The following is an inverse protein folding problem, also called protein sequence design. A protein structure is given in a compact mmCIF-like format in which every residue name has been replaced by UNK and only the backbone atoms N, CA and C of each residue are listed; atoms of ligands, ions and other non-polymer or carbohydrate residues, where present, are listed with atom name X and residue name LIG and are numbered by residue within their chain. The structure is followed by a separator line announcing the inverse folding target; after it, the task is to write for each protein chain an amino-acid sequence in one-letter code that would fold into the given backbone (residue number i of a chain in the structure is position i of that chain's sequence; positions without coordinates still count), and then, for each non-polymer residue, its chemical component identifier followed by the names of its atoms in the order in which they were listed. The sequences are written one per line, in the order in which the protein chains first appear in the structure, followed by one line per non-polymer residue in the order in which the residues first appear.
data_IF_030856907554
#
_entry.id   IF_030856907554
#
_cell.length_a   1.000
_cell.length_b   1.000
_cell.length_c   1.000
_cell.angle_alpha   90.00
_cell.angle_beta   90.00
_cell.angle_gamma   90.00
#
_symmetry.space_group_name_H-M   'P 1'
#
loop_
_entity.id
_entity.type
_entity.pdbx_description
1 polymer ?
#
# COMPACT_ATOMS: atom_id res chain seq x y z
N UNK A 1 -0.55 2.95 50.90
CA UNK A 1 -0.04 2.59 49.82
C UNK A 1 -0.93 2.16 48.74
N UNK A 2 -0.36 2.77 48.06
CA UNK A 2 -0.93 2.06 46.37
C UNK A 2 -0.10 1.02 45.81
N UNK A 3 -0.86 -0.34 46.07
CA UNK A 3 0.38 -1.11 45.52
C UNK A 3 0.28 -1.75 43.89
N UNK A 4 -0.40 -0.60 43.17
CA UNK A 4 -0.25 -0.77 41.89
C UNK A 4 0.18 0.64 41.30
N UNK A 5 0.99 0.88 40.38
CA UNK A 5 1.57 1.77 39.81
C UNK A 5 0.30 2.98 39.08
N UNK A 6 0.55 4.05 38.65
CA UNK A 6 -0.41 4.69 38.45
C UNK A 6 -1.53 4.35 37.15
N UNK A 7 -2.41 4.24 37.77
CA UNK A 7 -3.47 3.86 36.66
C UNK A 7 -3.70 4.90 35.09
N UNK A 8 -4.09 4.37 34.17
CA UNK A 8 -4.30 4.91 33.23
C UNK A 8 -4.65 6.60 33.21
N UNK A 9 -5.93 6.35 33.60
CA UNK A 9 -6.38 7.61 33.63
C UNK A 9 -5.67 8.75 34.18
N UNK A 10 -5.00 8.68 35.16
CA UNK A 10 -4.29 9.26 35.93
C UNK A 10 -3.32 10.02 35.37
N UNK A 11 -2.38 8.91 34.48
CA UNK A 11 -0.93 9.38 33.73
C UNK A 11 -1.67 9.58 31.96
N UNK A 12 -3.11 9.72 31.74
CA UNK A 12 -3.27 9.97 30.22
C UNK A 12 -4.07 11.79 30.50
N UNK A 13 -4.75 11.66 31.88
CA UNK A 13 -4.59 12.96 31.96
C UNK A 13 -3.76 13.85 32.65
N UNK A 14 -2.75 13.27 33.29
CA UNK A 14 -1.38 14.15 33.33
C UNK A 14 -1.03 14.53 32.09
N UNK A 15 -0.73 13.80 30.87
CA UNK A 15 -0.47 13.75 29.42
C UNK A 15 -1.19 15.16 29.00
N UNK A 16 -2.20 14.97 29.34
CA UNK A 16 -3.14 16.30 28.40
C UNK A 16 -3.03 17.27 28.87
N UNK A 17 -3.10 17.50 30.24
CA UNK A 17 -2.44 18.73 30.78
C UNK A 17 -0.74 18.93 30.39
N UNK A 18 -0.38 18.18 30.08
CA UNK A 18 1.10 18.95 29.61
C UNK A 18 1.17 18.96 28.55
N UNK A 19 0.46 18.70 27.74
CA UNK A 19 0.71 18.79 25.89
C UNK A 19 -0.51 20.11 25.94
N UNK A 20 -1.36 20.69 26.67
CA UNK A 20 -2.26 21.26 26.38
C UNK A 20 -3.54 20.93 25.89
N UNK A 21 -3.80 19.72 25.77
CA UNK A 21 -4.85 18.64 25.45
C UNK A 21 -5.88 18.63 25.96
N UNK A 22 -6.85 18.12 25.33
CA UNK A 22 -8.22 17.69 26.06
C UNK A 22 -8.29 16.00 26.72
N UNK A 23 -8.29 16.08 27.74
CA UNK A 23 -8.98 14.74 28.51
C UNK A 23 -10.46 14.13 27.77
N UNK A 24 -9.99 12.94 27.13
CA UNK A 24 -11.67 12.89 26.89
C UNK A 24 -12.38 11.43 27.78
N UNK A 25 -13.22 11.35 28.18
CA UNK A 25 -13.77 9.94 28.81
C UNK A 25 -15.48 9.84 28.21
N UNK A 26 -15.06 8.90 27.41
CA UNK A 26 -16.01 8.17 26.93
C UNK A 26 -17.62 7.17 27.00
N UNK A 27 -18.51 7.15 27.53
CA UNK A 27 -19.54 6.55 28.45
C UNK A 27 -19.84 5.11 27.40
N UNK A 28 -19.85 4.22 28.37
CA UNK A 28 -20.23 2.56 27.96
C UNK A 28 -19.97 1.85 28.58
N UNK A 29 -20.27 0.63 29.01
CA UNK A 29 -20.25 -0.44 29.24
C UNK A 29 -19.30 -0.26 30.07
N UNK A 30 -17.98 -0.16 29.45
CA UNK A 30 -16.72 -0.13 29.83
C UNK A 30 -15.95 1.51 29.47
N UNK A 31 -15.35 1.77 30.89
CA UNK A 31 -14.91 3.43 30.37
C UNK A 31 -13.19 3.49 29.63
N UNK A 32 -14.17 4.17 28.70
CA UNK A 32 -12.52 4.88 27.80
C UNK A 32 -12.21 6.27 27.64
N UNK A 33 -10.68 5.75 27.45
CA UNK A 33 -10.00 7.54 27.81
C UNK A 33 -9.37 7.54 26.48
N UNK A 34 -9.35 8.97 26.03
CA UNK A 34 -8.56 9.57 25.27
C UNK A 34 -8.09 10.77 25.06
N UNK A 35 -7.08 11.33 24.82
CA UNK A 35 -6.19 12.46 24.48
C UNK A 35 -6.65 13.27 23.38
N UNK A 36 -7.27 14.37 22.94
CA UNK A 36 -7.05 15.10 22.10
C UNK A 36 -6.28 16.57 22.06
N UNK A 37 -5.46 16.58 21.18
CA UNK A 37 -4.72 18.03 21.02
C UNK A 37 -5.13 18.13 19.54
N UNK A 38 -5.81 19.66 19.26
CA UNK A 38 -5.56 20.58 18.21
C UNK A 38 -4.30 21.14 17.68
N UNK A 39 -3.23 20.93 16.84
CA UNK A 39 -2.51 21.27 16.01
C UNK A 39 -2.15 21.91 15.23
N UNK A 40 -2.41 23.30 14.45
CA UNK A 40 -2.51 23.70 13.41
C UNK A 40 -4.20 23.19 12.87
N UNK A 41 -3.98 22.66 11.80
CA UNK A 41 -5.59 22.26 11.30
C UNK A 41 -5.44 20.66 11.69
N UNK A 42 -4.71 20.17 12.28
CA UNK A 42 -4.59 18.31 12.48
C UNK A 42 -5.46 18.39 14.25
N UNK A 43 -6.01 17.57 13.98
CA UNK A 43 -6.72 16.85 15.38
C UNK A 43 -5.76 15.48 15.81
N UNK A 44 -4.69 15.24 16.55
CA UNK A 44 -3.97 14.50 17.14
C UNK A 44 -4.90 13.56 18.41
N UNK A 45 -5.06 12.50 18.16
CA UNK A 45 -5.67 11.65 18.86
C UNK A 45 -4.93 10.63 19.71
N UNK A 46 -4.51 10.41 20.80
CA UNK A 46 -4.40 9.49 21.53
C UNK A 46 -5.35 8.63 22.33
N UNK A 47 -5.37 7.40 21.87
CA UNK A 47 -6.60 5.99 22.27
C UNK A 47 -5.63 4.91 22.67
N UNK A 48 -6.80 3.91 23.58
CA UNK A 48 -6.21 2.54 23.45
C UNK A 48 -7.05 1.65 22.23
N UNK A 49 -6.28 1.05 21.37
CA UNK A 49 -6.98 0.28 20.09
C UNK A 49 -7.31 -1.36 20.28
N UNK A 50 -8.20 -1.63 20.51
CA UNK A 50 -8.45 -3.23 20.81
C UNK A 50 -9.28 -3.17 19.55
N UNK A 51 -9.33 -4.38 18.89
CA UNK A 51 -9.97 -4.83 17.86
C UNK A 51 -11.61 -5.65 18.77
N UNK A 52 -11.53 -6.11 19.77
CA UNK A 52 -12.44 -6.66 20.46
C UNK A 52 -12.36 -8.13 20.17
N UNK A 53 -11.37 -9.07 19.34
CA UNK A 53 -11.27 -10.10 19.61
C UNK A 53 -9.75 -10.18 20.72
N UNK A 54 -10.35 -11.30 21.45
CA UNK A 54 -9.36 -11.84 22.33
C UNK A 54 -8.18 -12.01 22.32
N UNK A 55 -7.82 -12.65 20.77
CA UNK A 55 -6.23 -12.54 20.46
C UNK A 55 -5.49 -11.72 19.97
N UNK A 56 -6.15 -10.57 19.76
CA UNK A 56 -5.54 -9.10 18.93
C UNK A 56 -5.08 -8.58 20.09
N UNK A 57 -3.60 -7.79 19.78
CA UNK A 57 -2.90 -7.22 21.17
C UNK A 57 -4.29 -5.93 21.63
N UNK A 58 -3.78 -5.37 22.51
CA UNK A 58 -4.23 -4.39 22.86
C UNK A 58 -3.34 -3.63 22.61
N UNK A 59 -3.91 -2.17 21.91
CA UNK A 59 -2.64 -0.85 22.09
C UNK A 59 -2.76 0.26 22.36
N UNK A 60 -2.17 0.80 22.44
CA UNK A 60 -2.02 2.25 22.56
C UNK A 60 -1.28 3.03 20.99
N UNK A 61 -2.54 3.66 20.65
CA UNK A 61 -2.45 4.33 19.28
C UNK A 61 -2.56 5.91 19.62
N UNK A 62 -1.40 6.60 19.12
CA UNK A 62 -1.53 8.43 18.46
C UNK A 62 -1.46 8.22 16.96
N UNK A 63 -2.99 8.78 16.39
CA UNK A 63 -3.22 9.01 15.06
C UNK A 63 -3.57 10.54 14.73
N UNK A 64 -3.47 10.95 13.93
CA UNK A 64 -3.61 11.95 13.05
C UNK A 64 -4.62 12.04 11.16
N UNK A 65 -5.34 12.75 11.18
CA UNK A 65 -5.72 12.54 9.40
C UNK A 65 -5.27 13.73 8.79
N UNK A 66 -4.80 13.47 7.60
CA UNK A 66 -3.60 14.80 7.40
C UNK A 66 -4.41 14.39 5.90
N UNK A 67 -3.60 15.76 4.88
CA UNK A 67 -3.98 15.31 3.45
C UNK A 67 -2.76 15.13 2.70
N UNK A 68 -2.61 13.74 2.13
CA UNK A 68 -1.70 12.95 1.12
C UNK A 68 -1.76 13.57 -0.10
N UNK A 69 -0.87 14.55 -0.80
CA UNK A 69 -0.99 15.08 -1.85
C UNK A 69 -0.58 13.74 -2.98
N UNK A 70 0.86 13.22 -2.58
CA UNK A 70 1.37 12.50 -3.26
C UNK A 70 1.41 11.10 -3.04
N UNK A 71 0.28 10.54 -2.43
CA UNK A 71 0.27 9.03 -2.20
C UNK A 71 1.95 8.47 -1.22
N UNK A 72 2.32 9.16 -0.10
CA UNK A 72 2.98 8.68 0.69
C UNK A 72 2.78 7.62 1.30
N UNK A 73 3.71 6.40 1.42
CA UNK A 73 3.13 5.53 2.23
C UNK A 73 4.90 5.19 3.23
N UNK A 74 4.65 4.86 4.19
CA UNK A 74 5.61 4.55 5.12
C UNK A 74 5.31 3.42 6.25
N UNK A 75 6.16 2.32 6.18
CA UNK A 75 6.00 1.94 8.37
C UNK A 75 7.70 1.62 8.43
N UNK A 76 7.78 2.26 9.90
CA UNK A 76 8.74 2.01 10.13
C UNK A 76 8.85 0.93 11.74
N UNK A 77 9.46 0.12 12.08
CA UNK A 77 8.78 -0.76 12.95
C UNK A 77 9.97 -1.73 13.37
N UNK A 78 10.51 -1.95 14.66
CA UNK A 78 11.41 -2.34 15.27
C UNK A 78 11.15 -4.31 15.10
N UNK A 79 11.87 -4.85 15.30
CA UNK A 79 11.64 -6.56 15.49
C UNK A 79 10.93 -7.23 16.29
N UNK A 80 10.02 -6.79 17.11
CA UNK A 80 9.13 -6.95 17.89
C UNK A 80 8.02 -7.07 17.16
N UNK A 81 7.36 -5.79 16.29
CA UNK A 81 6.34 -5.68 15.40
C UNK A 81 6.08 -6.26 14.16
N UNK A 82 7.43 -6.90 13.86
CA UNK A 82 7.60 -7.61 12.60
C UNK A 82 6.33 -9.20 12.57
N UNK A 83 6.71 -9.60 13.72
CA UNK A 83 5.32 -10.79 13.87
C UNK A 83 4.24 -10.64 13.75
N UNK A 84 3.67 -9.47 13.82
CA UNK A 84 2.31 -8.46 13.75
C UNK A 84 1.96 -8.22 12.30
N UNK A 85 2.73 -8.35 11.18
CA UNK A 85 2.54 -8.01 10.00
C UNK A 85 3.49 -9.09 8.86
N UNK A 86 2.31 -9.55 8.25
CA UNK A 86 2.85 -10.48 7.45
C UNK A 86 2.51 -10.20 6.19
N UNK A 87 1.84 -8.96 5.45
CA UNK A 87 1.16 -8.53 4.28
C UNK A 87 2.09 -7.17 3.96
N UNK A 88 2.76 -6.95 3.02
CA UNK A 88 3.42 -5.72 2.86
C UNK A 88 3.27 -5.32 1.39
N UNK A 89 2.41 -5.58 0.43
CA UNK A 89 2.69 -5.64 -1.35
C UNK A 89 3.04 -3.90 -1.24
N UNK A 90 3.70 -3.75 -2.28
CA UNK A 90 3.93 -2.66 -2.77
C UNK A 90 4.65 -1.39 -2.07
N UNK A 91 5.38 -2.40 -1.17
CA UNK A 91 6.71 -1.10 -0.02
C UNK A 91 7.70 -1.80 -0.68
N UNK A 92 9.14 -1.06 -0.68
CA UNK A 92 10.23 -1.55 -1.01
C UNK A 92 11.37 -1.13 0.64
N UNK A 93 12.13 -2.00 1.15
CA UNK A 93 13.54 -1.13 1.88
C UNK A 93 14.07 -0.36 1.68
N UNK A 94 13.95 0.65 2.30
CA UNK A 94 14.59 1.88 2.84
C UNK A 94 16.03 1.86 3.62
N UNK A 95 17.18 2.32 2.97
CA UNK A 95 18.02 2.53 3.83
C UNK A 95 18.47 4.06 4.29
N UNK A 96 18.13 4.58 5.56
CA UNK A 96 18.81 5.57 5.58
C UNK A 96 19.85 5.42 6.50
N UNK A 97 21.02 5.51 6.41
CA UNK A 97 22.44 5.67 6.36
C UNK A 97 22.67 6.88 7.41
N UNK A 98 22.16 6.94 8.55
CA UNK A 98 22.45 7.90 9.70
C UNK A 98 22.51 7.12 11.06
N UNK A 99 23.43 6.91 11.46
CA UNK A 99 23.91 6.47 13.13
C UNK A 99 23.46 5.36 13.33
N UNK A 100 23.27 4.26 12.06
CA UNK A 100 23.18 2.97 12.79
C UNK A 100 21.42 3.14 12.88
N UNK A 101 20.80 3.57 12.25
CA UNK A 101 19.23 3.44 12.54
C UNK A 101 18.43 2.45 12.13
N UNK A 102 18.78 1.56 11.12
CA UNK A 102 18.58 1.05 10.19
C UNK A 102 19.07 -0.58 11.02
N UNK A 103 19.71 -0.39 12.20
CA UNK A 103 20.11 -1.88 12.85
C UNK A 103 19.19 -2.14 13.80
N UNK A 104 18.51 -0.90 14.61
CA UNK A 104 17.21 -0.98 15.47
C UNK A 104 15.93 -0.72 14.77
N UNK A 105 15.70 -0.33 13.44
CA UNK A 105 14.34 -0.65 12.80
C UNK A 105 14.20 -1.25 11.32
N UNK A 106 13.38 -1.50 10.71
CA UNK A 106 12.67 -2.03 9.90
C UNK A 106 12.44 -0.87 9.04
N UNK A 107 12.80 0.19 8.20
CA UNK A 107 11.81 1.19 7.20
C UNK A 107 11.11 0.97 5.91
N UNK A 108 10.18 1.11 5.81
CA UNK A 108 9.45 0.61 4.30
C UNK A 108 8.84 1.29 3.82
N UNK A 109 9.00 1.62 2.48
CA UNK A 109 7.87 3.07 1.94
C UNK A 109 7.72 3.01 0.34
N UNK A 110 6.90 3.64 -0.12
CA UNK A 110 6.96 3.47 -1.59
C UNK A 110 7.48 4.42 -2.41
N UNK A 111 8.56 5.15 -1.39
CA UNK A 111 9.54 6.54 -1.92
C UNK A 111 10.34 7.08 -1.04
N UNK A 112 11.85 5.82 -1.45
CA UNK A 112 13.21 6.18 -0.74
C UNK A 112 13.58 7.44 -0.66
N UNK A 113 13.34 8.48 -1.57
CA UNK A 113 13.48 9.66 -1.55
C UNK A 113 13.09 10.63 -0.81
N UNK A 114 11.60 10.57 -0.61
CA UNK A 114 11.10 11.24 0.60
C UNK A 114 11.10 10.48 2.22
N UNK A 115 11.81 9.37 2.13
CA UNK A 115 12.13 9.20 3.31
C UNK A 115 13.49 9.26 3.82
N UNK A 116 14.23 9.19 2.92
CA UNK A 116 15.40 10.14 3.05
C UNK A 116 15.18 11.53 3.67
N UNK A 117 14.38 12.24 2.54
CA UNK A 117 14.32 13.76 2.90
C UNK A 117 13.80 13.82 4.88
N UNK A 118 12.71 12.55 5.20
CA UNK A 118 11.80 12.53 6.29
C UNK A 118 13.17 12.53 7.16
N UNK A 119 13.74 12.15 7.43
CA UNK A 119 14.84 11.34 7.92
C UNK A 119 16.22 12.39 7.93
N UNK A 120 16.12 13.16 6.87
CA UNK A 120 17.09 14.18 7.64
C UNK A 120 16.65 15.01 8.32
N UNK A 121 16.01 15.14 9.16
CA UNK A 121 15.94 15.81 10.21
C UNK A 121 15.97 14.89 11.42
N UNK A 122 17.00 15.88 12.25
CA UNK A 122 17.74 14.70 13.35
C UNK A 122 16.80 14.54 14.36
N UNK A 123 15.30 15.48 14.81
CA UNK A 123 14.55 15.40 15.64
C UNK A 123 13.91 14.30 15.55
N UNK A 124 13.35 13.88 14.12
CA UNK A 124 12.62 12.60 14.06
C UNK A 124 13.37 11.62 14.45
N UNK A 125 14.59 11.22 13.81
CA UNK A 125 15.54 10.28 14.31
C UNK A 125 15.70 9.72 15.86
N UNK A 126 15.47 11.22 16.54
CA UNK A 126 15.82 11.09 18.25
C UNK A 126 14.67 10.51 18.69
N UNK A 127 13.82 11.26 18.25
CA UNK A 127 12.25 10.61 18.79
C UNK A 127 12.13 9.10 18.35
N UNK A 128 12.09 9.04 17.15
CA UNK A 128 12.19 7.21 16.78
C UNK A 128 12.93 6.72 17.44
N UNK A 129 13.93 6.76 18.04
CA UNK A 129 15.19 6.36 18.62
C UNK A 129 14.74 6.14 20.19
N UNK A 130 13.87 7.04 20.73
CA UNK A 130 13.35 7.09 21.92
C UNK A 130 11.92 6.15 22.20
N UNK A 131 11.52 5.59 21.19
CA UNK A 131 10.65 4.82 20.99
C UNK A 131 10.86 3.09 21.20
N UNK A 132 10.91 2.40 22.05
CA UNK A 132 11.34 0.93 22.53
C UNK A 132 10.55 -0.27 21.64
N UNK A 133 9.07 -0.15 21.32
CA UNK A 133 8.30 -1.06 20.76
C UNK A 133 7.04 -0.16 20.01
N UNK A 134 7.60 0.26 18.56
CA UNK A 134 6.80 0.78 18.06
C UNK A 134 6.04 0.28 16.26
N UNK A 135 5.18 0.47 15.95
CA UNK A 135 4.92 0.64 14.18
C UNK A 135 4.57 2.38 13.72
N UNK A 136 5.33 2.50 13.62
CA UNK A 136 5.18 3.80 12.80
C UNK A 136 4.21 4.03 10.99
N UNK A 137 3.26 4.21 11.03
CA UNK A 137 3.03 4.60 9.54
C UNK A 137 1.98 4.95 8.95
N UNK A 138 1.86 4.99 7.77
CA UNK A 138 1.15 6.09 6.85
C UNK A 138 0.02 4.73 5.96
N UNK A 139 -1.26 5.12 6.79
CA UNK A 139 -2.78 4.10 6.15
C UNK A 139 -3.25 5.27 5.55
N UNK A 140 -4.42 4.34 4.52
CA UNK A 140 -5.61 5.11 3.62
C UNK A 140 -6.65 5.26 5.24
N UNK A 141 -7.65 5.90 4.75
CA UNK A 141 -8.47 6.12 5.82
C UNK A 141 -9.59 4.64 5.99
N UNK A 142 -9.27 3.71 6.97
CA UNK A 142 -10.21 3.12 6.93
C UNK A 142 -9.32 1.54 7.11
N UNK A 143 -10.02 0.22 7.52
CA UNK A 143 -9.16 -0.72 7.40
C UNK A 143 -9.08 -1.24 6.06
N UNK A 144 -7.99 -1.37 5.44
CA UNK A 144 -7.47 -1.97 3.83
C UNK A 144 -7.97 -0.90 3.03
N UNK A 145 -7.80 0.20 3.22
CA UNK A 145 -8.00 1.18 1.91
C UNK A 145 -6.75 1.42 1.49
N UNK A 146 -6.43 1.65 0.00
CA UNK A 146 -5.64 1.80 -0.19
C UNK A 146 -5.36 3.00 -0.25
N UNK A 147 -3.75 3.71 0.02
CA UNK A 147 -3.41 5.36 0.14
C UNK A 147 -3.52 5.51 -1.24
N UNK A 148 -4.51 6.85 -1.45
CA UNK A 148 -4.08 6.90 -3.07
C UNK A 148 -3.72 8.68 -3.16
N UNK A 149 -3.06 9.24 -4.14
CA UNK A 149 -2.58 10.70 -4.00
C UNK A 149 -4.03 11.34 -3.83
N UNK A 150 -4.11 12.47 -3.75
CA UNK A 150 -5.17 13.98 -3.31
C UNK A 150 -6.01 13.09 -2.22
N UNK A 151 -5.76 12.16 -1.42
CA UNK A 151 -6.60 11.38 -0.62
C UNK A 151 -6.30 11.81 1.16
N UNK A 152 -7.19 11.83 2.02
CA UNK A 152 -6.83 12.40 3.82
C UNK A 152 -6.35 10.71 3.92
N UNK A 153 -5.39 10.75 4.17
CA UNK A 153 -4.70 9.35 4.63
C UNK A 153 -4.55 9.83 6.61
N UNK A 154 -4.26 8.88 7.16
CA UNK A 154 -4.21 8.68 8.56
C UNK A 154 -2.45 8.12 9.05
N UNK A 155 -2.09 9.40 9.57
CA UNK A 155 -0.68 8.96 10.40
C UNK A 155 -0.30 8.05 11.76
N UNK A 156 -0.17 7.15 12.16
CA UNK A 156 -0.23 6.74 13.00
C UNK A 156 1.35 5.83 13.62
N UNK A 157 1.15 5.99 15.10
CA UNK A 157 1.97 5.56 16.02
C UNK A 157 1.39 4.81 16.85
N UNK A 158 2.03 3.04 16.58
CA UNK A 158 0.95 2.16 17.72
C UNK A 158 2.23 1.51 18.30
N UNK A 159 1.86 1.20 19.84
CA UNK A 159 2.52 1.06 20.88
C UNK A 159 2.11 -0.16 21.56
N UNK A 160 2.73 -1.66 22.08
CA UNK A 160 2.15 -2.69 22.53
C UNK A 160 1.39 -2.22 23.95
N UNK A 161 0.22 -2.62 23.92
CA UNK A 161 -0.87 -2.68 25.96
C UNK A 161 -0.99 -1.39 26.18
N UNK A 162 -1.09 -1.11 27.01
CA UNK A 162 -1.69 0.38 27.73
C UNK A 162 -0.43 1.07 27.88
N UNK A 163 -0.12 2.30 27.64
CA UNK A 163 1.15 2.94 27.99
C UNK A 163 0.67 3.64 29.04
N UNK A 164 1.87 3.66 30.09
CA UNK A 164 1.69 4.35 31.67
C UNK A 164 2.55 5.20 31.93
N UNK A 165 3.75 5.41 31.20
CA UNK A 165 4.87 6.34 31.27
C UNK A 165 4.70 8.03 30.58
N UNK A 166 4.72 8.67 31.55
CA UNK A 166 3.83 10.18 31.11
C UNK A 166 5.13 10.60 29.73
N UNK A 167 5.98 10.62 30.41
CA UNK A 167 7.59 11.04 29.45
C UNK A 167 7.71 10.41 28.05
N UNK A 168 6.95 8.88 27.86
CA UNK A 168 6.68 7.82 26.37
C UNK A 168 6.17 8.48 25.93
N UNK A 169 5.15 9.45 26.62
CA UNK A 169 3.18 9.32 25.48
C UNK A 169 3.42 11.00 25.13
N UNK A 170 4.47 12.03 26.09
CA UNK A 170 4.77 12.72 25.56
C UNK A 170 6.02 12.95 24.04
N UNK A 171 7.06 12.11 23.84
CA UNK A 171 7.48 12.10 23.51
C UNK A 171 6.83 11.52 22.07
N UNK A 172 6.33 10.32 22.20
CA UNK A 172 5.39 10.06 21.32
C UNK A 172 4.21 11.13 20.25
N UNK A 173 3.60 12.40 21.21
CA UNK A 173 3.44 13.49 20.56
C UNK A 173 3.84 14.19 20.32
N UNK A 174 5.26 14.40 20.46
CA UNK A 174 6.49 15.57 19.88
C UNK A 174 6.28 14.99 18.73
N UNK A 175 6.91 13.61 18.41
CA UNK A 175 7.00 12.47 16.99
C UNK A 175 5.94 12.90 16.03
N UNK A 176 4.58 12.44 16.78
CA UNK A 176 3.55 12.52 15.64
C UNK A 176 3.28 14.35 15.18
N UNK A 177 3.56 15.45 15.99
CA UNK A 177 3.83 16.52 15.69
C UNK A 177 4.94 17.04 14.72
N UNK A 178 5.92 16.67 15.13
CA UNK A 178 7.45 16.71 14.43
C UNK A 178 6.89 15.67 12.46
N UNK A 179 6.34 15.00 13.03
CA UNK A 179 6.25 13.99 11.70
C UNK A 179 5.17 14.68 10.71
N UNK A 180 3.78 15.37 11.76
CA UNK A 180 3.02 15.72 10.22
C UNK A 180 3.82 16.97 9.87
N UNK A 181 4.42 17.79 10.48
CA UNK A 181 5.13 19.06 9.93
C UNK A 181 5.83 18.76 8.82
N UNK A 182 6.63 17.18 8.90
CA UNK A 182 7.73 17.02 7.73
C UNK A 182 6.82 16.74 6.98
N UNK A 183 5.87 15.74 6.80
CA UNK A 183 5.24 15.28 5.90
C UNK A 183 4.36 16.56 5.05
N UNK A 184 4.20 17.61 6.05
CA UNK A 184 3.27 18.94 4.98
C UNK A 184 4.32 19.65 4.32
N UNK A 185 6.10 19.83 4.68
CA UNK A 185 7.13 20.26 3.79
C UNK A 185 7.12 19.37 2.64
N UNK A 186 7.14 17.73 3.01
CA UNK A 186 7.35 17.06 1.75
C UNK A 186 5.89 17.18 0.76
N UNK A 187 4.73 17.35 1.05
CA UNK A 187 3.64 17.55 0.13
C UNK A 187 3.72 18.84 -0.28
N UNK A 188 4.74 20.06 0.18
CA UNK A 188 4.66 20.93 -0.57
C UNK A 188 5.89 20.94 -1.42
N UNK A 189 6.91 20.70 -0.99
CA UNK A 189 8.38 20.24 -1.95
C UNK A 189 8.09 19.66 -2.94
N UNK A 190 7.36 18.70 -3.32
CA UNK A 190 7.37 17.45 -4.46
C UNK A 190 6.94 17.77 -5.67
N UNK A 191 6.41 19.09 -5.58
CA UNK A 191 6.04 20.13 -7.47
C UNK A 191 7.14 19.84 -8.20
N UNK A 192 8.72 20.12 -7.02
CA UNK A 192 10.04 20.22 -7.77
C UNK A 192 10.64 18.82 -7.84
N UNK A 193 10.11 17.78 -7.26
CA UNK A 193 10.73 16.57 -6.89
C UNK A 193 10.30 15.21 -8.25
N UNK A 194 9.05 15.48 -8.88
CA UNK A 194 8.72 14.81 -9.83
C UNK A 194 9.09 15.54 -11.09
N UNK A 195 9.66 16.30 -11.48
CA UNK A 195 10.33 16.33 -12.36
C UNK A 195 11.65 16.04 -12.69
N UNK A 196 11.95 14.96 -11.58
CA UNK A 196 13.34 14.09 -11.73
C UNK A 196 13.02 12.44 -11.71
N UNK A 197 11.43 12.38 -11.92
CA UNK A 197 11.41 10.95 -12.14
C UNK A 197 10.96 10.46 -13.64
N UNK A 198 11.47 10.13 -14.19
CA UNK A 198 11.14 8.86 -15.36
C UNK A 198 9.90 8.78 -15.88
N UNK A 199 8.84 9.60 -15.54
CA UNK A 199 7.33 9.13 -16.67
C UNK A 199 8.26 9.92 -18.03
N UNK A 200 8.71 10.89 -18.27
CA UNK A 200 8.96 11.62 -19.49
C UNK A 200 10.22 10.66 -20.44
N UNK A 201 10.47 9.72 -20.05
CA UNK A 201 11.48 9.20 -20.64
C UNK A 201 10.27 7.42 -21.07
N UNK A 202 9.80 7.29 -21.44
CA UNK A 202 8.73 6.28 -22.44
C UNK A 202 10.38 6.14 -23.12
N UNK A 203 10.64 6.90 -24.29
CA UNK A 203 11.48 6.89 -25.15
C UNK A 203 12.63 6.53 -25.02
N UNK A 204 13.14 6.72 -23.65
CA UNK A 204 14.50 6.05 -23.40
C UNK A 204 14.25 4.81 -22.91
N UNK A 205 13.13 4.09 -21.98
CA UNK A 205 12.75 2.92 -21.60
C UNK A 205 12.70 2.08 -22.75
N UNK A 206 12.13 2.58 -23.52
CA UNK A 206 12.21 1.58 -24.74
C UNK A 206 13.10 1.46 -25.64
N UNK A 207 14.19 2.84 -25.62
CA UNK A 207 15.07 2.34 -25.96
C UNK A 207 16.27 1.19 -25.32
N UNK A 208 16.43 1.83 -24.16
CA UNK A 208 17.06 0.98 -23.15
C UNK A 208 16.88 -0.48 -23.18
N UNK A 209 15.33 -0.80 -23.13
CA UNK A 209 15.17 -2.31 -23.68
C UNK A 209 15.59 -2.66 -24.91
N UNK A 210 15.35 -2.30 -25.77
CA UNK A 210 15.26 -2.70 -27.24
C UNK A 210 17.39 -3.08 -27.50
N UNK A 211 17.84 -2.14 -26.84
CA UNK A 211 18.88 -2.05 -26.85
C UNK A 211 19.95 -3.41 -25.94
N UNK A 212 19.40 -3.38 -24.55
CA UNK A 212 19.45 -4.49 -23.76
C UNK A 212 19.30 -6.39 -24.38
N UNK A 213 17.69 -6.13 -25.23
CA UNK A 213 17.79 -7.39 -26.16
C UNK A 213 18.80 -7.24 -27.15
N UNK A 214 19.45 -6.70 -27.81
CA UNK A 214 20.50 -6.54 -28.64
C UNK A 214 22.16 -7.07 -28.66
N UNK A 215 22.34 -7.28 -27.29
CA UNK A 215 23.68 -7.51 -26.80
C UNK A 215 24.85 -6.14 -27.30
N UNK A 216 24.53 -5.33 -27.39
CA UNK A 216 25.44 -3.92 -27.77
C UNK A 216 25.70 -3.57 -26.78
N UNK A 217 27.07 -2.94 -27.11
CA UNK A 217 28.10 -2.14 -26.06
C UNK A 217 27.77 -1.26 -25.50
N UNK A 218 28.23 -0.37 -23.80
CA UNK A 218 27.97 0.87 -23.85
C UNK A 218 28.37 2.10 -24.20
N UNK A 219 29.39 1.76 -25.48
CA UNK A 219 29.77 2.85 -26.08
C UNK A 219 28.66 3.25 -27.27
N UNK A 220 27.97 2.28 -27.91
CA UNK A 220 27.07 1.76 -28.64
C UNK A 220 25.97 2.23 -28.37
N UNK A 221 25.64 1.64 -27.32
CA UNK A 221 24.02 2.79 -26.25
C UNK A 221 24.29 4.19 -26.36
N UNK A 222 25.15 4.38 -25.88
CA UNK A 222 25.26 5.64 -25.87
C UNK A 222 25.16 6.77 -26.72
N UNK A 223 25.82 6.18 -27.60
CA UNK A 223 26.30 6.90 -28.72
C UNK A 223 24.72 6.92 -29.58
N UNK A 224 24.07 6.05 -29.58
CA UNK A 224 22.46 5.43 -30.17
C UNK A 224 21.46 6.22 -29.54
N UNK A 225 21.62 6.43 -28.06
CA UNK A 225 20.69 7.70 -27.12
C UNK A 225 20.99 9.02 -27.52
N UNK A 226 22.42 9.77 -27.49
CA UNK A 226 22.88 11.09 -27.54
C UNK A 226 22.70 11.39 -29.39
N UNK A 227 22.50 10.57 -30.15
CA UNK A 227 22.26 10.79 -31.54
C UNK A 227 21.04 10.96 -31.85
N UNK A 228 19.62 9.98 -31.06
CA UNK A 228 17.97 10.29 -30.64
C UNK A 228 18.43 11.65 -29.89
N UNK A 229 19.15 12.22 -29.36
CA UNK A 229 18.64 13.43 -28.20
C UNK A 229 19.10 14.31 -29.08
N UNK A 230 19.86 14.68 -29.57
CA UNK A 230 20.68 15.69 -30.59
C UNK A 230 19.73 15.77 -31.85
N UNK A 231 19.13 14.70 -32.04
CA UNK A 231 17.79 14.81 -33.51
C UNK A 231 16.66 15.45 -32.87
N UNK A 232 16.47 15.73 -32.22
CA UNK A 232 14.99 16.26 -31.80
C UNK A 232 15.63 18.00 -31.33
N UNK A 233 14.67 18.78 -32.22
CA UNK A 233 15.03 20.39 -32.27
C UNK A 233 16.14 20.50 -31.18
N UNK A 234 17.26 21.43 -30.82
CA UNK A 234 18.31 21.66 -30.16
C UNK A 234 18.04 21.30 -28.75
N UNK A 235 18.56 19.76 -28.32
CA UNK A 235 18.25 19.63 -26.75
C UNK A 235 19.40 21.16 -26.24
N UNK A 236 19.05 21.52 -24.96
CA UNK A 236 19.88 22.00 -24.33
C UNK A 236 20.99 21.55 -23.61
N UNK A 237 21.90 21.65 -23.23
CA UNK A 237 23.04 21.84 -22.59
C UNK A 237 23.16 20.47 -21.43
N UNK A 238 21.62 21.11 -21.06
CA UNK A 238 21.32 20.20 -19.74
C UNK A 238 20.66 19.35 -19.79
N UNK A 239 19.86 19.11 -20.66
CA UNK A 239 19.25 17.96 -21.46
C UNK A 239 20.06 17.11 -21.52
N UNK A 240 21.41 17.48 -22.69
CA UNK A 240 22.41 16.04 -22.89
C UNK A 240 23.10 15.72 -21.35
N UNK A 241 23.34 16.55 -20.45
CA UNK A 241 23.92 16.43 -19.27
C UNK A 241 22.98 15.30 -18.05
N UNK A 242 21.87 15.86 -18.10
CA UNK A 242 20.79 14.76 -17.12
C UNK A 242 20.53 13.73 -18.02
N UNK A 243 20.85 13.48 -19.40
CA UNK A 243 20.64 12.02 -19.87
C UNK A 243 21.81 11.25 -19.72
N UNK A 244 22.95 11.74 -19.51
CA UNK A 244 24.59 11.02 -19.58
C UNK A 244 24.82 10.65 -18.31
N UNK A 245 24.20 11.62 -17.27
CA UNK A 245 23.90 10.99 -15.50
C UNK A 245 22.82 9.84 -15.52
N UNK A 246 22.16 9.77 -15.95
CA UNK A 246 20.72 9.01 -15.93
C UNK A 246 21.11 7.72 -16.88
N UNK A 247 21.76 7.68 -17.91
CA UNK A 247 22.66 6.55 -18.35
C UNK A 247 23.47 5.72 -17.53
N UNK A 248 25.00 6.53 -16.91
CA UNK A 248 25.69 6.34 -16.00
C UNK A 248 25.07 5.76 -14.74
N UNK A 249 24.06 6.11 -14.17
CA UNK A 249 23.66 5.96 -12.99
C UNK A 249 22.54 4.75 -13.15
N UNK A 250 21.87 4.18 -14.21
CA UNK A 250 21.25 3.19 -15.02
C UNK A 250 21.93 2.16 -15.26
N UNK A 251 23.12 2.24 -15.43
CA UNK A 251 24.35 1.36 -15.87
C UNK A 251 25.53 0.57 -14.99
N UNK A 252 25.33 1.73 -13.86
CA UNK A 252 26.76 1.51 -12.44
C UNK A 252 26.25 -0.23 -12.32
N UNK A 253 24.84 -0.72 -12.30
CA UNK A 253 23.94 -2.06 -11.43
C UNK A 253 24.04 -2.89 -12.44
N UNK A 254 25.33 -3.03 -13.27
CA UNK A 254 25.40 -4.27 -14.32
C UNK A 254 25.65 -5.56 -13.17
N UNK A 255 26.47 -5.40 -12.64
CA UNK A 255 26.56 -6.49 -11.36
C UNK A 255 25.20 -6.82 -10.97
N UNK A 256 24.94 -5.76 -10.09
CA UNK A 256 23.34 -6.49 -9.36
C UNK A 256 22.46 -6.54 -10.74
N UNK A 257 21.96 -5.96 -11.42
CA UNK A 257 21.07 -6.92 -12.48
C UNK A 257 21.57 -8.13 -12.65
N UNK A 258 22.52 -8.79 -13.42
CA UNK A 258 23.09 -10.21 -13.08
C UNK A 258 22.79 -10.76 -11.93
N UNK A 259 23.07 -9.91 -10.42
CA UNK A 259 22.62 -10.96 -9.37
C UNK A 259 21.18 -11.15 -9.23
N UNK A 260 20.21 -9.92 -9.56
CA UNK A 260 19.18 -9.73 -9.20
C UNK A 260 17.86 -10.57 -10.33
N UNK A 261 18.70 -10.98 -11.42
CA UNK A 261 18.20 -11.56 -12.40
C UNK A 261 18.06 -13.40 -12.50
N UNK A 262 19.72 -13.34 -11.79
CA UNK A 262 19.77 -15.12 -10.93
C UNK A 262 19.15 -15.69 -9.86
N UNK A 263 18.39 -14.21 -9.05
CA UNK A 263 17.38 -14.18 -7.66
C UNK A 263 16.14 -14.79 -8.20
N UNK A 264 15.60 -13.65 -9.77
CA UNK A 264 14.22 -13.78 -10.14
C UNK A 264 14.07 -15.50 -10.97
N UNK A 265 15.09 -15.82 -11.78
CA UNK A 265 15.19 -17.02 -12.67
C UNK A 265 14.87 -18.00 -11.24
N UNK A 266 15.60 -17.84 -10.20
CA UNK A 266 15.51 -19.26 -9.20
C UNK A 266 13.63 -18.97 -8.59
N UNK A 267 13.45 -18.35 -8.49
CA UNK A 267 11.91 -17.72 -7.48
C UNK A 267 11.14 -18.27 -8.64
N UNK A 268 11.09 -18.03 -9.84
CA UNK A 268 10.60 -17.99 -10.98
C UNK A 268 9.93 -20.17 -11.15
N UNK A 269 11.03 -20.28 -11.36
CA UNK A 269 10.90 -22.31 -11.41
C UNK A 269 10.29 -22.93 -10.10
N UNK A 270 10.41 -22.02 -8.98
CA UNK A 270 9.84 -22.74 -7.80
C UNK A 270 8.38 -22.37 -7.81
N UNK A 271 8.02 -20.96 -8.22
CA UNK A 271 6.35 -21.11 -8.52
C UNK A 271 5.62 -21.79 -9.71
N UNK A 272 6.37 -22.13 -10.99
CA UNK A 272 5.98 -22.81 -11.99
C UNK A 272 5.85 -24.28 -11.53
N UNK A 273 6.62 -25.03 -10.58
CA UNK A 273 6.62 -26.27 -9.81
C UNK A 273 5.03 -26.82 -9.39
N UNK A 274 5.15 -25.29 -8.68
CA UNK A 274 4.00 -25.21 -7.60
C UNK A 274 2.51 -24.75 -8.52
N UNK A 275 2.51 -24.20 -9.43
CA UNK A 275 2.01 -24.18 -10.36
C UNK A 275 1.25 -25.13 -11.02
N UNK A 276 2.16 -26.20 -11.80
CA UNK A 276 1.89 -26.93 -11.92
C UNK A 276 1.01 -28.19 -11.81
N UNK A 277 1.25 -28.28 -9.61
CA UNK A 277 0.87 -29.30 -9.15
C UNK A 277 -0.44 -29.12 -8.80
N UNK A 278 -0.60 -27.19 -8.66
CA UNK A 278 -2.29 -27.22 -8.35
C UNK A 278 -3.37 -27.11 -10.00
N UNK A 279 -2.45 -27.40 -11.16
CA UNK A 279 -3.62 -26.64 -12.79
C UNK A 279 -3.93 -28.43 -12.58
N UNK A 280 -3.33 -29.37 -13.03
CA UNK A 280 -3.30 -31.09 -13.11
C UNK A 280 -4.51 -31.31 -12.49
N UNK A 281 -5.23 -31.23 -11.62
CA UNK A 281 -6.83 -31.52 -11.33
C UNK A 281 -7.87 -30.86 -12.06
N UNK A 282 -7.48 -29.38 -12.35
CA UNK A 282 -8.41 -28.61 -13.56
C UNK A 282 -8.29 -29.13 -14.90
N UNK A 283 -7.47 -29.16 -15.09
CA UNK A 283 -6.71 -30.17 -16.70
C UNK A 283 -7.84 -31.44 -16.90
N UNK A 284 -7.63 -31.80 -15.56
CA UNK A 284 -8.03 -33.47 -15.30
C UNK A 284 -9.59 -33.23 -15.84
N UNK A 285 -10.15 -32.52 -15.07
CA UNK A 285 -11.86 -32.11 -14.96
C UNK A 285 -12.21 -31.34 -16.30
N UNK A 286 -11.41 -30.83 -17.06
CA UNK A 286 -12.10 -30.56 -18.23
C UNK A 286 -11.97 -30.84 -19.50
N UNK A 287 -10.88 -32.02 -19.24
CA UNK A 287 -10.80 -32.94 -20.30
C UNK A 287 -12.29 -34.28 -19.95
N UNK A 288 -11.89 -34.63 -19.21
CA UNK A 288 -13.47 -35.23 -18.95
C UNK A 288 -14.87 -34.54 -18.85
N UNK A 289 -15.10 -33.28 -19.22
CA UNK A 289 -16.14 -32.21 -19.63
C UNK A 289 -15.93 -32.51 -21.17
N UNK A 290 -14.55 -32.13 -21.97
CA UNK A 290 -14.78 -32.33 -23.07
C UNK A 290 -15.39 -33.98 -23.83
N UNK A 291 -14.42 -34.94 -23.36
CA UNK A 291 -14.98 -36.41 -23.52
C UNK A 291 -16.30 -36.59 -23.39
N UNK A 292 -16.87 -35.82 -22.61
CA UNK A 292 -18.55 -36.26 -22.02
C UNK A 292 -19.93 -34.76 -23.32
N UNK A 293 -19.03 -34.14 -24.09
CA UNK A 293 -19.65 -33.19 -25.11
C UNK A 293 -19.61 -34.04 -26.23
N UNK A 294 -18.27 -35.01 -26.46
CA UNK A 294 -18.07 -35.73 -27.82
C UNK A 294 -19.22 -36.91 -27.88
N UNK A 295 -19.76 -37.29 -26.73
CA UNK A 295 -20.62 -38.30 -26.14
C UNK A 295 -21.67 -38.04 -26.51
N UNK A 296 -22.10 -36.68 -25.96
CA UNK A 296 -23.52 -35.87 -26.14
C UNK A 296 -23.62 -35.73 -27.99
N UNK A 297 -22.64 -34.92 -28.91
CA UNK A 297 -22.55 -34.79 -30.38
C UNK A 297 -22.66 -36.53 -31.01
N UNK A 298 -22.20 -37.01 -30.64
CA UNK A 298 -22.90 -38.55 -30.99
C UNK A 298 -24.19 -38.90 -30.78
N UNK A 299 -24.97 -38.53 -30.31
CA UNK A 299 -26.83 -38.72 -30.00
C UNK A 299 -27.50 -38.27 -31.10
N UNK A 300 -27.44 -36.84 -31.30
CA UNK A 300 -27.90 -36.04 -32.40
C UNK A 300 -27.64 -36.86 -33.96
N UNK A 301 -27.76 -37.76 -34.50
CA UNK A 301 -27.71 -38.12 -35.62
C UNK A 301 -28.45 -39.57 -35.39
N UNK A 302 -30.01 -39.42 -34.69
CA UNK A 302 -31.01 -40.43 -35.34
C UNK A 302 -31.73 -39.78 -35.34
N UNK A 303 -32.68 -40.64 -36.62
CA UNK A 303 -33.58 -39.76 -37.36
C UNK A 303 -35.37 -39.58 -36.48
N UNK A 304 -35.33 -39.81 -35.21
CA UNK A 304 -36.40 -40.19 -34.66
C UNK A 304 -37.13 -39.21 -33.94
N UNK A 305 -36.41 -38.04 -33.76
CA UNK A 305 -37.19 -36.65 -33.27
C UNK A 305 -38.07 -35.95 -34.00
N UNK A 306 -38.49 -36.43 -35.33
CA UNK A 306 -38.91 -35.69 -36.39
C UNK A 306 -40.22 -36.55 -36.41
N UNK A 307 -40.37 -38.27 -36.09
CA UNK A 307 -41.42 -38.87 -36.40
C UNK A 307 -42.55 -38.89 -34.78
N UNK A 308 -41.30 -38.09 -33.62
CA UNK A 308 -42.71 -37.90 -32.32
C UNK A 308 -43.02 -36.84 -32.32
N UNK A 309 -42.97 -35.72 -33.05
CA UNK A 309 -43.29 -34.11 -33.36
C UNK A 309 -44.16 -33.74 -33.94
N UNK A 310 -44.69 -35.11 -34.87
CA UNK A 310 -45.91 -35.44 -36.20
C UNK A 310 -46.92 -35.76 -35.38
N UNK A 311 -47.04 -36.15 -34.24
CA UNK A 311 -48.12 -36.75 -33.27
C UNK A 311 -48.68 -35.96 -32.78
N UNK A 312 -48.06 -34.22 -32.50
CA UNK A 312 -49.10 -33.37 -31.45
C UNK A 312 -49.27 -32.38 -31.92
N UNK A 313 -49.83 -32.01 -33.14
CA UNK A 313 -50.55 -31.20 -33.79
C UNK A 313 -52.08 -31.00 -34.32
N UNK A 314 -52.42 -31.33 -33.70
CA UNK A 314 -53.89 -31.52 -33.03
C UNK A 314 -54.53 -31.48 -31.75
N UNK A 315 -54.73 -30.05 -31.84
CA UNK A 315 -55.59 -29.32 -30.34
C UNK A 315 -55.36 -27.78 -30.71
N UNK A 316 -56.17 -27.49 -31.66
CA UNK A 316 -56.75 -25.65 -31.93
C UNK A 316 -57.23 -26.02 -30.50
N UNK A 317 -57.30 -24.45 -29.30
CA UNK A 317 -58.36 -23.79 -29.46
C UNK A 317 -58.02 -22.12 -28.78
N UNK A 318 -59.35 -21.21 -28.91
CA UNK A 318 -58.83 -19.74 -29.70
C UNK A 318 -58.76 -19.07 -28.36
N UNK A 319 -57.65 -17.43 -28.93
CA UNK A 319 -57.69 -16.26 -28.01
C UNK A 319 -59.11 -15.63 -28.19
N UNK A 320 -59.45 -15.78 -27.02
CA UNK A 320 -60.33 -14.25 -26.81
C UNK A 320 -59.69 -13.61 -25.28
N UNK A 321 -58.96 -11.97 -26.16
CA UNK A 321 -58.54 -11.07 -25.12
C UNK A 321 -59.22 -11.14 -24.18
N UNK A 322 -58.66 -9.99 -22.88
CA UNK A 322 -59.18 -8.80 -22.22
C UNK A 322 -57.58 -7.94 -21.88
N UNK A 323 -58.03 -7.07 -22.24
CA UNK A 323 -56.96 -5.53 -21.20
C UNK A 323 -56.72 -5.91 -20.02
N UNK A 324 -56.10 -5.71 -19.24
CA UNK A 324 -56.34 -5.20 -17.96
C UNK A 324 -55.44 -3.84 -17.17
N UNK A 325 -55.92 -2.63 -17.02
CA UNK A 325 -54.78 -1.33 -16.54
C UNK A 325 -53.74 -1.40 -16.07
N UNK A 326 -52.91 -0.18 -15.72
CA UNK A 326 -52.66 0.85 -14.36
C UNK A 326 -53.24 1.11 -13.12
N UNK A 327 -52.93 0.75 -12.05
CA UNK A 327 -53.31 2.09 -11.18
C UNK A 327 -52.54 2.73 -10.41
N UNK A 328 -52.53 4.08 -10.72
CA UNK A 328 -51.83 5.03 -9.48
C UNK A 328 -52.94 5.30 -8.33
N UNK A 329 -52.20 5.82 -7.51
CA UNK A 329 -52.79 6.87 -6.25
C UNK A 329 -53.28 6.10 -4.99
N UNK A 330 -53.04 6.78 -3.90
CA UNK A 330 -53.91 7.45 -2.61
C UNK A 330 -52.95 6.11 -2.11
N UNK A 331 -52.91 6.24 -0.39
CA UNK A 331 -53.28 7.35 0.48
C UNK A 331 -52.41 7.25 1.71
N UNK A 332 -52.43 8.64 2.41
CA UNK A 332 -51.97 9.20 3.87
C UNK A 332 -51.19 8.39 4.94
#
# INVERSE_FOLDING_TARGET
MRFFGPNQADIWKLLSEDIDGEWIVLGGTSKEYKVGKKFKEWSITLETASSGNKQDPVLTRIYADFFNKHGLRFKIFNEHFRNYFMSFFDMQDVQVDQNGFNKEFIIRSNSEIAMKRFFDNPMIRELINMQQDVLFEINGKGYDQAVEKDSICMVEIKMPGVIKNNEFLKNSFELMVASLLEIEKLNNEYETLDVNNFSKFSVVKKSIKNVMAEKVSYEELKESILNKISKKKKPSKDEENVAVIAIDSAMSSKQEKEDAILCIEKNINVEADQAQEEYEPILQIQKEYNDREEDISSIENTTDLNEYLKGLSVFNLDSSGSEYDNPSEKNK
#
